data_IF_633945947505
#
_entry.id   IF_633945947505
#
_cell.length_a   1.000
_cell.length_b   1.000
_cell.length_c   1.000
_cell.angle_alpha   90.00
_cell.angle_beta   90.00
_cell.angle_gamma   90.00
#
_symmetry.space_group_name_H-M   'P 1'
#
loop_
_entity.id
_entity.type
_entity.pdbx_description
1 polymer ?
#
# COMPACT_ATOMS: atom_id res chain seq x y z
N UNK A 1 -24.82 -7.56 3.60
CA UNK A 1 -24.57 -5.94 4.27
C UNK A 1 -23.60 -5.92 2.89
N UNK A 2 -21.96 -7.06 2.93
CA UNK A 2 -20.93 -6.98 1.62
C UNK A 2 -21.49 -6.41 0.29
N UNK A 3 -22.49 -6.96 -0.20
CA UNK A 3 -22.98 -7.00 -1.56
C UNK A 3 -23.46 -5.37 -1.60
N UNK A 4 -24.08 -4.93 -0.52
CA UNK A 4 -24.80 -3.38 -1.17
C UNK A 4 -23.46 -2.65 -0.15
N UNK A 5 -22.60 -2.81 0.43
CA UNK A 5 -21.14 -1.95 -0.04
C UNK A 5 -20.61 -2.00 -1.22
N UNK A 6 -20.54 -3.26 -1.65
CA UNK A 6 -19.67 -3.30 -2.80
C UNK A 6 -20.41 -2.42 -4.12
N UNK A 7 -21.79 -2.54 -4.39
CA UNK A 7 -22.34 -1.34 -4.88
C UNK A 7 -22.24 -0.26 -4.63
N UNK A 8 -21.90 -0.02 -3.40
CA UNK A 8 -22.33 1.69 -3.21
C UNK A 8 -20.57 1.89 -3.72
N UNK A 9 -19.47 1.29 -3.13
CA UNK A 9 -18.57 1.51 -3.84
C UNK A 9 -18.13 1.65 -5.15
N UNK A 10 -18.79 1.02 -5.95
CA UNK A 10 -18.98 0.96 -7.32
C UNK A 10 -19.46 2.06 -8.01
N UNK A 11 -20.79 2.19 -6.90
CA UNK A 11 -21.56 3.48 -7.52
C UNK A 11 -21.31 5.16 -7.33
N UNK A 12 -20.01 5.10 -6.25
CA UNK A 12 -19.60 6.41 -5.58
C UNK A 12 -18.87 6.68 -6.90
N UNK A 13 -19.63 8.13 -7.24
CA UNK A 13 -18.73 8.90 -8.08
C UNK A 13 -18.57 10.15 -7.08
N UNK A 14 -17.31 10.93 -7.10
CA UNK A 14 -16.35 12.23 -6.60
C UNK A 14 -17.98 13.05 -7.43
N UNK A 15 -18.20 13.70 -6.25
CA UNK A 15 -19.34 14.69 -6.55
C UNK A 15 -18.86 15.70 -7.28
N UNK A 16 -17.87 16.23 -7.17
CA UNK A 16 -17.34 17.49 -7.95
C UNK A 16 -15.72 17.58 -8.61
N UNK A 17 -15.85 17.52 -9.29
CA UNK A 17 -14.48 17.88 -10.43
C UNK A 17 -13.62 18.52 -10.04
N UNK A 18 -12.40 18.34 -10.72
CA UNK A 18 -11.34 19.38 -10.26
C UNK A 18 -11.27 20.92 -10.34
N UNK A 19 -11.98 20.91 -12.02
CA UNK A 19 -12.31 22.33 -13.33
C UNK A 19 -13.75 22.87 -12.33
N UNK A 20 -14.71 22.40 -11.66
CA UNK A 20 -15.90 22.92 -10.45
C UNK A 20 -14.70 23.30 -9.25
N UNK A 21 -14.05 22.68 -8.93
CA UNK A 21 -13.61 22.83 -7.66
C UNK A 21 -12.55 23.98 -7.80
N UNK A 22 -12.28 24.27 -8.98
CA UNK A 22 -11.17 25.66 -9.53
C UNK A 22 -11.63 26.85 -9.62
N UNK A 23 -12.88 26.86 -10.19
CA UNK A 23 -14.33 27.61 -10.68
C UNK A 23 -14.89 28.23 -9.44
N UNK A 24 -15.13 27.48 -8.38
CA UNK A 24 -15.81 27.94 -7.24
C UNK A 24 -14.56 29.15 -6.13
N UNK A 25 -13.11 28.46 -6.19
CA UNK A 25 -12.10 28.80 -5.78
C UNK A 25 -12.01 30.19 -6.62
N UNK A 26 -11.83 30.37 -7.73
CA UNK A 26 -11.54 31.73 -8.37
C UNK A 26 -12.80 32.66 -8.13
N UNK A 27 -14.20 32.52 -8.25
CA UNK A 27 -15.73 32.95 -8.36
C UNK A 27 -15.65 33.41 -6.42
N UNK A 28 -15.04 33.04 -5.62
CA UNK A 28 -15.09 33.04 -3.99
C UNK A 28 -13.95 33.50 -3.57
N UNK A 29 -13.11 34.34 -3.90
CA UNK A 29 -11.43 33.98 -3.30
C UNK A 29 -11.35 35.18 -2.13
N UNK A 30 -12.48 35.90 -1.89
CA UNK A 30 -12.64 36.43 -0.38
C UNK A 30 -13.04 35.68 0.69
N UNK A 31 -13.83 34.85 0.58
CA UNK A 31 -14.15 33.90 1.00
C UNK A 31 -12.64 32.73 1.65
N UNK A 32 -12.51 32.21 0.55
CA UNK A 32 -11.04 31.12 0.20
C UNK A 32 -9.91 32.07 1.15
N UNK A 33 -9.81 33.34 0.90
CA UNK A 33 -8.18 33.80 1.85
C UNK A 33 -8.91 34.16 3.18
N UNK A 34 -10.31 33.91 4.00
CA UNK A 34 -11.14 33.69 5.25
C UNK A 34 -10.85 32.40 5.90
N UNK A 35 -10.94 31.44 5.03
CA UNK A 35 -10.65 29.70 5.33
C UNK A 35 -9.17 29.96 5.77
N UNK A 36 -8.06 30.44 4.99
CA UNK A 36 -7.03 30.28 4.94
C UNK A 36 -6.37 30.83 6.32
N UNK A 37 -7.05 31.85 6.53
CA UNK A 37 -6.77 32.48 7.94
C UNK A 37 -7.99 31.59 9.02
N UNK A 38 -8.29 30.81 8.94
CA UNK A 38 -8.88 30.27 10.08
C UNK A 38 -7.75 29.09 9.94
N UNK A 39 -7.36 28.09 8.87
CA UNK A 39 -6.60 27.41 8.83
C UNK A 39 -5.08 27.69 9.32
N UNK A 40 -4.59 29.50 8.91
CA UNK A 40 -3.29 29.81 10.04
C UNK A 40 -3.67 29.71 11.56
N UNK A 41 -4.77 30.39 11.57
CA UNK A 41 -5.15 30.34 13.31
C UNK A 41 -5.20 29.18 14.14
N UNK A 42 -5.28 28.06 13.38
CA UNK A 42 -5.04 26.68 13.97
C UNK A 42 -4.41 25.99 14.02
N UNK A 43 -3.38 25.93 12.91
CA UNK A 43 -2.26 25.10 12.13
C UNK A 43 -1.02 25.37 11.75
N UNK A 44 -0.75 27.25 11.95
CA UNK A 44 0.43 28.17 12.02
C UNK A 44 1.45 28.29 13.19
N UNK A 45 2.62 27.12 13.54
CA UNK A 45 3.10 27.18 14.60
C UNK A 45 3.76 28.16 15.14
N UNK A 46 3.75 29.49 14.50
CA UNK A 46 4.42 31.26 15.11
C UNK A 46 3.08 31.51 15.48
N UNK A 47 2.19 30.62 15.40
CA UNK A 47 0.71 31.69 15.78
C UNK A 47 0.07 30.77 17.54
N UNK A 48 -0.08 31.57 18.16
CA UNK A 48 -1.04 30.26 19.42
C UNK A 48 -2.12 29.81 18.87
N UNK A 49 -2.58 28.20 18.85
CA UNK A 49 -3.53 27.72 18.33
C UNK A 49 -4.86 28.19 18.99
N UNK A 50 -5.95 28.22 18.20
CA UNK A 50 -7.60 28.73 18.16
C UNK A 50 -8.41 27.45 18.77
N UNK A 51 -9.49 27.62 19.28
CA UNK A 51 -9.97 26.66 19.09
C UNK A 51 -10.94 27.39 17.60
N UNK A 52 -11.50 25.61 17.12
CA UNK A 52 -12.17 25.81 15.98
C UNK A 52 -13.72 26.03 16.34
N UNK A 53 -14.18 26.98 16.13
CA UNK A 53 -15.49 27.47 16.07
C UNK A 53 -16.78 26.24 15.17
N UNK A 54 -17.38 25.79 15.23
CA UNK A 54 -18.33 25.04 14.29
C UNK A 54 -19.09 25.75 13.71
N UNK A 55 -19.69 26.97 14.41
CA UNK A 55 -20.12 27.97 14.16
C UNK A 55 -19.83 29.63 14.04
N UNK A 56 -19.65 30.11 12.95
CA UNK A 56 -19.13 31.46 12.85
C UNK A 56 -19.57 32.04 11.74
N UNK A 57 -19.04 33.51 11.57
CA UNK A 57 -19.72 34.62 10.71
C UNK A 57 -19.27 33.96 9.04
N UNK A 58 -18.19 33.22 9.03
CA UNK A 58 -17.56 32.54 7.82
C UNK A 58 -18.45 31.12 7.23
N UNK A 59 -18.51 30.64 8.55
CA UNK A 59 -20.00 29.84 7.97
C UNK A 59 -21.12 30.12 7.36
N UNK A 60 -21.70 30.96 8.15
CA UNK A 60 -22.85 32.04 7.68
C UNK A 60 -23.25 32.45 6.59
N UNK A 61 -21.70 32.92 6.62
CA UNK A 61 -21.41 33.74 4.83
C UNK A 61 -21.49 32.49 3.39
N UNK A 62 -20.79 31.81 4.15
CA UNK A 62 -20.58 30.33 2.99
C UNK A 62 -22.19 29.51 3.06
N UNK A 63 -23.01 29.59 4.04
CA UNK A 63 -24.45 29.07 3.73
C UNK A 63 -25.43 29.89 3.02
N UNK A 64 -24.95 31.00 2.69
CA UNK A 64 -26.19 32.91 1.59
C UNK A 64 -25.86 32.34 0.37
N UNK A 65 -24.47 32.00 0.24
CA UNK A 65 -24.10 32.15 -1.06
C UNK A 65 -25.11 31.08 -2.17
N UNK A 66 -25.63 32.00 -3.42
CA UNK A 66 -26.52 31.27 -3.93
C UNK A 66 -26.47 29.38 -4.65
N UNK A 67 -24.84 29.44 -5.02
CA UNK A 67 -24.11 28.31 -5.71
C UNK A 67 -24.57 27.27 -4.80
N UNK A 68 -25.40 26.01 -4.96
CA UNK A 68 -25.31 24.66 -3.52
C UNK A 68 -23.76 24.29 -3.54
N UNK A 69 -23.22 24.27 -5.10
CA UNK A 69 -22.32 23.40 -5.09
C UNK A 69 -20.88 24.29 -4.33
N UNK A 70 -21.09 25.35 -4.65
CA UNK A 70 -20.18 26.33 -3.98
C UNK A 70 -19.91 25.96 -2.38
N UNK A 71 -21.11 26.36 -1.65
CA UNK A 71 -21.81 26.01 -0.12
C UNK A 71 -21.08 24.54 0.01
N UNK A 72 -21.20 23.66 -0.88
CA UNK A 72 -20.72 22.02 -0.47
C UNK A 72 -18.80 21.87 -0.56
N UNK A 73 -18.83 22.49 -1.72
CA UNK A 73 -16.99 22.70 -1.73
C UNK A 73 -16.57 23.41 -0.47
N UNK A 74 -16.80 24.66 0.02
CA UNK A 74 -16.51 25.68 0.81
C UNK A 74 -16.42 25.34 1.86
N UNK A 75 -17.69 24.43 2.40
CA UNK A 75 -17.56 23.86 3.23
C UNK A 75 -16.98 22.54 4.13
N UNK A 76 -16.43 21.68 2.55
CA UNK A 76 -15.40 20.78 2.83
C UNK A 76 -14.47 21.30 3.11
N UNK A 77 -13.92 22.63 2.92
CA UNK A 77 -12.52 23.31 3.05
C UNK A 77 -12.69 23.66 4.65
N UNK A 78 -13.46 23.83 5.14
CA UNK A 78 -13.82 24.32 6.56
C UNK A 78 -13.47 22.77 7.44
N UNK A 79 -13.91 21.69 7.06
CA UNK A 79 -14.36 20.38 7.55
C UNK A 79 -12.69 19.99 7.10
N UNK A 80 -12.06 20.00 6.09
CA UNK A 80 -10.59 19.52 6.08
C UNK A 80 -9.77 20.19 6.92
N UNK A 81 -10.15 21.47 7.13
CA UNK A 81 -9.06 22.18 8.38
C UNK A 81 -9.26 21.73 9.63
N UNK A 82 -10.74 21.76 10.33
CA UNK A 82 -11.14 20.68 11.39
C UNK A 82 -10.29 19.42 11.81
N UNK A 83 -9.76 18.58 10.65
CA UNK A 83 -9.68 17.28 10.84
C UNK A 83 -8.03 17.38 10.77
N UNK A 84 -7.68 17.97 10.57
CA UNK A 84 -6.27 17.93 10.66
C UNK A 84 -5.78 17.83 11.92
N UNK A 85 -4.59 17.50 12.07
CA UNK A 85 -3.86 16.60 13.13
C UNK A 85 -2.61 17.65 13.47
N UNK A 86 -1.98 17.04 12.54
CA UNK A 86 -0.71 17.88 12.06
C UNK A 86 -0.27 18.09 10.77
N UNK A 87 0.37 19.11 10.44
CA UNK A 87 0.96 19.49 8.43
C UNK A 87 2.47 20.14 9.18
N UNK A 88 3.32 19.45 7.97
CA UNK A 88 4.19 20.73 7.32
C UNK A 88 3.91 21.74 6.58
N UNK A 89 2.98 22.20 6.39
CA UNK A 89 2.10 23.29 5.40
C UNK A 89 3.50 24.47 5.90
N UNK A 90 4.10 24.51 6.94
CA UNK A 90 4.23 26.02 7.15
C UNK A 90 6.04 25.85 6.80
N UNK A 91 6.71 24.54 7.10
CA UNK A 91 8.51 24.13 6.52
C UNK A 91 9.01 25.30 5.16
N UNK A 92 9.64 26.15 5.09
CA UNK A 92 10.07 26.46 3.97
C UNK A 92 10.96 25.34 2.55
N UNK A 93 11.48 24.36 3.67
CA UNK A 93 11.85 23.16 2.51
C UNK A 93 11.33 22.08 2.30
N UNK A 94 10.56 21.56 1.55
CA UNK A 94 10.07 20.12 1.64
C UNK A 94 9.70 19.51 0.48
N UNK A 95 9.40 18.41 0.35
CA UNK A 95 9.35 17.78 -1.13
C UNK A 95 7.58 17.54 -1.58
N UNK A 96 7.16 17.97 -0.29
CA UNK A 96 5.48 18.54 -0.49
C UNK A 96 4.80 18.58 0.55
N UNK A 97 3.10 18.25 0.41
CA UNK A 97 2.68 18.93 1.63
C UNK A 97 2.34 17.74 1.80
N UNK A 98 2.02 17.70 3.63
CA UNK A 98 2.09 16.51 4.10
C UNK A 98 0.62 16.74 5.44
N UNK A 99 -0.39 16.11 5.56
CA UNK A 99 -1.14 16.54 6.35
C UNK A 99 -1.80 15.04 7.59
N UNK A 100 -1.62 14.98 8.48
CA UNK A 100 -2.39 14.12 9.46
C UNK A 100 -3.58 14.35 9.74
N UNK A 101 -5.07 12.98 9.42
CA UNK A 101 -5.98 13.53 9.51
C UNK A 101 -6.84 12.63 10.21
N UNK A 102 -7.96 13.31 11.12
CA UNK A 102 -8.34 12.32 11.90
C UNK A 102 -9.40 11.22 11.30
N UNK A 103 -9.02 9.83 11.69
CA UNK A 103 -9.44 9.12 10.97
C UNK A 103 -11.67 8.79 11.06
N UNK A 104 -11.91 9.75 11.86
CA UNK A 104 -13.63 9.85 12.15
C UNK A 104 -13.86 10.85 11.20
N UNK A 105 -13.19 11.40 10.26
CA UNK A 105 -13.18 12.42 9.64
C UNK A 105 -14.12 10.94 8.12
N UNK A 106 -14.19 9.97 8.16
CA UNK A 106 -14.87 9.07 7.31
C UNK A 106 -15.90 8.76 7.32
N UNK A 107 -16.79 8.71 6.57
CA UNK A 107 -18.65 8.30 7.10
C UNK A 107 -17.82 6.29 7.18
N UNK A 108 -18.90 6.75 8.51
CA UNK A 108 -19.29 5.20 9.26
C UNK A 108 -19.68 4.21 8.65
N UNK A 109 -20.60 4.51 7.45
CA UNK A 109 -21.33 4.21 6.77
C UNK A 109 -20.35 3.39 5.48
N UNK A 110 -19.68 3.88 5.05
CA UNK A 110 -18.58 3.75 4.30
C UNK A 110 -17.47 3.06 4.69
N UNK A 111 -16.84 3.53 5.91
CA UNK A 111 -15.92 2.92 6.58
C UNK A 111 -16.24 2.32 7.73
N UNK A 112 -16.60 1.48 8.24
CA UNK A 112 -17.38 1.10 9.29
C UNK A 112 -16.11 0.83 10.49
N UNK A 113 -15.09 0.41 10.69
CA UNK A 113 -14.34 0.49 11.30
C UNK A 113 -13.21 1.68 11.25
N UNK A 114 -13.36 2.69 12.36
CA UNK A 114 -12.78 4.12 12.35
C UNK A 114 -11.43 3.66 12.34
N UNK A 115 -10.74 4.06 11.09
CA UNK A 115 -9.18 4.30 11.05
C UNK A 115 -8.71 5.26 12.11
N UNK A 116 -7.13 5.19 12.48
CA UNK A 116 -6.37 5.48 13.58
C UNK A 116 -6.17 7.16 12.69
N UNK A 117 -5.25 7.84 12.72
CA UNK A 117 -4.84 8.98 12.02
C UNK A 117 -4.74 8.07 10.01
N UNK A 118 -5.28 9.14 9.13
CA UNK A 118 -5.08 8.88 8.04
C UNK A 118 -3.79 9.89 7.75
N UNK A 119 -3.29 9.41 6.52
CA UNK A 119 -1.74 10.44 6.40
C UNK A 119 -2.50 10.58 4.87
N UNK A 120 -2.63 12.39 4.15
CA UNK A 120 -2.71 11.85 3.06
C UNK A 120 -1.35 13.54 2.69
N UNK A 121 -0.74 13.15 1.30
CA UNK A 121 0.22 13.56 1.46
C UNK A 121 0.26 13.82 -0.65
N UNK A 122 0.43 15.71 -0.87
CA UNK A 122 0.54 15.91 -2.30
C UNK A 122 1.83 16.37 -2.69
N UNK A 123 2.78 15.46 -3.21
CA UNK A 123 3.75 15.91 -3.89
C UNK A 123 3.54 16.06 -5.17
N UNK A 124 5.13 16.42 -6.02
CA UNK A 124 5.23 16.75 -6.63
C UNK A 124 4.71 15.87 -8.06
N UNK A 125 5.03 14.88 -7.84
CA UNK A 125 5.02 13.33 -8.99
C UNK A 125 3.80 12.42 -8.31
N UNK A 126 2.97 12.89 -7.48
CA UNK A 126 1.94 11.75 -6.53
C UNK A 126 1.30 12.45 -5.77
N UNK A 127 0.12 11.30 -5.26
CA UNK A 127 -0.36 11.73 -4.05
C UNK A 127 -0.75 10.60 -3.72
N UNK A 128 -0.20 10.51 -1.96
CA UNK A 128 0.15 9.86 -1.05
C UNK A 128 -0.60 9.35 -0.46
N UNK A 129 -1.47 8.50 0.07
CA UNK A 129 -2.14 8.37 1.20
C UNK A 129 -1.13 6.87 2.01
N UNK A 130 -1.33 6.89 3.45
CA UNK A 130 -1.58 6.03 4.54
C UNK A 130 -2.42 6.18 5.47
N UNK A 131 -3.34 4.65 5.47
CA UNK A 131 -4.14 4.30 6.36
C UNK A 131 -3.53 3.63 7.70
N UNK A 132 -4.17 3.99 8.57
CA UNK A 132 -3.57 3.13 9.82
C UNK A 132 -4.71 2.27 11.12
N UNK A 133 -4.81 1.24 11.63
CA UNK A 133 -5.93 1.04 12.29
C UNK A 133 -5.51 0.71 14.04
N UNK A 134 -3.95 1.26 14.41
CA UNK A 134 -3.44 1.60 15.44
C UNK A 134 -2.21 2.87 15.58
N UNK A 135 -2.49 3.17 16.99
CA UNK A 135 -0.85 4.34 17.19
C UNK A 135 0.21 3.65 16.97
N UNK A 136 0.68 2.17 17.07
CA UNK A 136 1.59 1.45 16.60
C UNK A 136 1.56 0.91 15.29
N UNK A 137 1.65 0.99 14.02
CA UNK A 137 0.90 0.06 13.02
C UNK A 137 2.25 -0.46 12.47
N UNK A 138 2.46 -1.78 11.34
CA UNK A 138 2.70 -1.97 10.12
C UNK A 138 1.84 -2.17 9.03
N UNK A 139 2.97 -1.44 8.15
CA UNK A 139 2.07 -2.32 6.52
C UNK A 139 3.14 -2.05 5.29
N UNK A 140 2.17 -2.62 4.37
CA UNK A 140 3.63 -2.53 3.01
C UNK A 140 2.99 -0.83 2.45
N UNK A 141 4.28 -0.57 1.96
CA UNK A 141 3.79 0.56 1.07
C UNK A 141 3.47 0.40 -0.47
N UNK A 142 2.52 0.81 -1.47
CA UNK A 142 2.33 0.35 -2.61
C UNK A 142 2.51 1.19 -3.35
N UNK A 143 3.47 1.29 -4.72
CA UNK A 143 3.37 2.53 -5.88
C UNK A 143 2.29 1.49 -7.03
N UNK A 144 1.55 2.64 -7.33
CA UNK A 144 0.89 2.62 -8.27
C UNK A 144 1.28 3.51 -9.34
N UNK A 145 1.29 2.44 -10.42
CA UNK A 145 1.60 3.54 -11.87
C UNK A 145 0.15 3.44 -12.69
N UNK A 146 -0.02 4.67 -13.75
CA UNK A 146 -0.94 5.04 -13.69
C UNK A 146 -0.80 5.50 -15.54
N UNK A 147 -0.89 5.12 -16.83
CA UNK A 147 -0.50 4.88 -17.99
C UNK A 147 -1.55 5.32 -18.73
N UNK A 148 -1.58 6.67 -19.07
CA UNK A 148 -2.93 6.95 -19.65
C UNK A 148 -3.93 7.63 -18.42
N UNK A 149 -4.71 8.30 -19.15
CA UNK A 149 -5.94 9.24 -18.45
C UNK A 149 -6.72 8.44 -17.81
N UNK A 150 -7.46 7.30 -18.58
CA UNK A 150 -8.32 6.59 -18.04
C UNK A 150 -8.21 5.61 -16.78
N UNK A 151 -6.44 4.89 -16.96
CA UNK A 151 -5.89 4.59 -16.05
C UNK A 151 -5.49 5.11 -14.81
N UNK A 152 -5.61 6.36 -15.05
CA UNK A 152 -5.12 7.23 -13.83
C UNK A 152 -6.44 7.92 -13.44
N UNK A 153 -7.13 7.80 -13.68
CA UNK A 153 -8.70 8.07 -13.07
C UNK A 153 -9.34 7.05 -12.16
N UNK A 154 -9.23 6.17 -13.03
CA UNK A 154 -9.94 5.06 -12.09
C UNK A 154 -9.17 4.97 -10.72
N UNK A 155 -8.05 4.79 -10.83
CA UNK A 155 -6.65 4.52 -9.99
C UNK A 155 -7.28 5.33 -8.24
N UNK A 156 -7.17 6.89 -8.97
CA UNK A 156 -7.25 7.48 -8.02
C UNK A 156 -9.04 7.80 -7.57
N UNK A 157 -9.88 7.14 -8.34
CA UNK A 157 -11.33 7.36 -7.92
C UNK A 157 -11.14 6.15 -6.64
N UNK A 158 -10.53 4.94 -6.77
CA UNK A 158 -10.71 3.83 -6.11
C UNK A 158 -9.77 3.96 -4.62
N UNK A 159 -8.87 4.67 -4.99
CA UNK A 159 -6.97 5.07 -4.28
C UNK A 159 -7.88 5.06 -2.84
N UNK A 160 -9.16 5.56 -2.00
CA UNK A 160 -9.10 5.37 -0.78
C UNK A 160 -9.67 4.65 -0.32
N UNK A 161 -10.36 3.78 -1.01
CA UNK A 161 -11.69 2.14 -0.76
C UNK A 161 -10.01 1.41 -0.81
N UNK A 162 -9.22 1.41 -1.78
CA UNK A 162 -8.11 0.22 -1.75
C UNK A 162 -7.06 0.48 -0.69
N UNK A 163 -6.73 1.46 -0.53
CA UNK A 163 -6.09 1.36 0.93
C UNK A 163 -6.46 0.93 2.41
N UNK A 164 -7.62 1.84 2.32
CA UNK A 164 -8.48 1.35 3.87
C UNK A 164 -8.69 -0.34 3.65
N UNK A 165 -8.85 -0.81 2.34
CA UNK A 165 -9.49 -2.39 2.41
C UNK A 165 -8.02 -3.13 2.46
N UNK A 166 -7.05 -2.41 2.49
CA UNK A 166 -5.59 -3.31 2.29
C UNK A 166 -5.48 -3.02 3.82
N UNK A 167 -5.48 -2.00 4.57
CA UNK A 167 -4.73 -1.95 5.83
C UNK A 167 -5.53 -2.57 6.60
N UNK A 168 -6.86 -2.27 6.35
CA UNK A 168 -7.98 -3.37 7.52
C UNK A 168 -8.21 -4.54 7.45
N UNK A 169 -7.08 -5.07 6.52
CA UNK A 169 -6.91 -6.61 5.90
C UNK A 169 -5.60 -6.73 6.53
N UNK A 170 -4.62 -5.91 6.67
CA UNK A 170 -3.36 -5.88 7.44
C UNK A 170 -3.69 -5.70 9.23
N UNK A 171 -4.71 -5.13 9.54
CA UNK A 171 -5.42 -5.63 10.86
C UNK A 171 -5.20 -6.74 11.48
N UNK A 172 -6.31 -7.23 10.33
CA UNK A 172 -6.30 -8.70 11.10
C UNK A 172 -5.39 -10.15 10.91
N UNK A 173 -4.35 -9.55 10.12
CA UNK A 173 -3.21 -10.41 9.96
C UNK A 173 -2.63 -9.85 10.81
N UNK A 174 -2.49 -9.05 11.16
CA UNK A 174 -1.76 -8.67 12.68
C UNK A 174 -2.24 -8.91 13.77
N UNK A 175 -3.51 -9.85 14.41
CA UNK A 175 -3.76 -10.03 15.03
C UNK A 175 -3.01 -10.54 16.23
N UNK A 176 -2.53 -11.29 16.11
CA UNK A 176 -1.38 -11.79 17.00
C UNK A 176 0.06 -11.21 17.66
N UNK A 177 0.03 -10.18 17.05
CA UNK A 177 1.53 -9.54 17.25
C UNK A 177 1.05 -7.90 17.67
N UNK A 178 1.90 -7.45 18.47
CA UNK A 178 1.35 -6.04 19.04
C UNK A 178 1.23 -4.69 18.33
N UNK A 179 1.80 -4.77 16.80
CA UNK A 179 1.20 -3.48 15.85
C UNK A 179 0.05 -4.12 15.19
N UNK A 180 -0.23 -2.68 15.41
CA UNK A 180 -1.82 -2.72 14.66
C UNK A 180 -1.32 -2.83 12.79
N UNK A 181 -2.79 -3.08 11.96
CA UNK A 181 -2.24 -2.95 10.25
C UNK A 181 -2.08 -1.58 10.13
N UNK A 182 -1.77 -1.55 8.88
CA UNK A 182 -1.57 -0.12 8.36
C UNK A 182 -0.97 -0.71 6.94
N UNK A 183 -1.61 0.63 5.83
CA UNK A 183 -1.18 0.63 4.18
C UNK A 183 -0.96 1.69 3.94
N UNK A 184 0.41 2.00 2.64
CA UNK A 184 0.44 3.05 2.05
C UNK A 184 0.67 3.02 0.71
N UNK A 185 0.05 3.65 0.15
CA UNK A 185 -0.45 3.52 -1.59
C UNK A 185 -0.12 5.61 -2.08
N UNK A 186 1.16 4.85 -2.96
CA UNK A 186 1.77 6.15 -3.63
C UNK A 186 1.11 6.03 -5.25
N UNK A 187 0.13 6.72 -5.22
CA UNK A 187 -0.50 7.16 -6.73
C UNK A 187 -0.07 7.88 -7.46
N UNK A 188 1.33 7.46 -8.62
CA UNK A 188 1.64 8.47 -9.64
C UNK A 188 1.20 9.23 -10.53
N UNK A 189 1.71 10.38 -10.54
CA UNK A 189 0.74 11.32 -11.45
C UNK A 189 0.79 10.36 -12.79
N UNK A 190 -0.05 10.91 -13.90
CA UNK A 190 -0.44 10.31 -15.15
C UNK A 190 0.90 10.31 -16.38
N UNK A 191 1.34 8.60 -16.71
CA UNK A 191 2.88 9.04 -17.38
C UNK A 191 1.94 8.42 -18.73
N UNK A 192 2.76 8.84 -19.78
CA UNK A 192 2.56 8.34 -21.12
C UNK A 192 3.17 7.09 -21.72
N UNK A 193 3.96 6.21 -20.59
CA UNK A 193 4.83 5.57 -20.95
C UNK A 193 4.90 4.38 -19.73
N UNK A 194 5.31 3.30 -19.78
CA UNK A 194 5.70 2.68 -18.41
C UNK A 194 6.84 3.11 -18.07
N UNK A 195 8.24 3.02 -19.46
CA UNK A 195 9.05 3.26 -18.70
C UNK A 195 9.52 4.84 -17.74
N UNK A 196 8.31 5.84 -18.63
CA UNK A 196 8.48 7.08 -17.72
C UNK A 196 8.30 6.75 -15.67
N UNK A 197 6.98 6.12 -15.79
CA UNK A 197 6.84 5.86 -14.82
C UNK A 197 7.65 5.17 -13.63
N UNK A 198 8.29 4.01 -14.77
CA UNK A 198 9.52 3.65 -13.53
C UNK A 198 10.47 4.31 -12.89
N UNK A 199 11.09 5.18 -14.12
CA UNK A 199 11.97 6.40 -14.04
C UNK A 199 11.33 7.52 -12.75
N UNK A 200 10.13 7.81 -12.72
CA UNK A 200 9.53 8.62 -11.63
C UNK A 200 9.31 8.00 -10.22
N UNK A 201 8.95 6.60 -10.23
CA UNK A 201 8.57 6.14 -9.08
C UNK A 201 9.62 6.03 -7.97
N UNK A 202 11.06 6.18 -7.59
CA UNK A 202 11.72 6.14 -6.43
C UNK A 202 11.86 7.54 -6.11
N UNK A 203 11.56 8.59 -7.44
CA UNK A 203 11.21 10.28 -6.58
C UNK A 203 10.25 10.24 -5.88
N UNK A 204 9.27 10.20 -6.12
CA UNK A 204 7.98 9.65 -6.32
C UNK A 204 8.09 9.15 -4.29
N UNK A 205 8.63 7.84 -4.21
CA UNK A 205 8.55 7.08 -3.23
C UNK A 205 9.42 8.04 -1.97
N UNK A 206 10.59 8.65 -2.57
CA UNK A 206 11.88 9.66 -1.54
C UNK A 206 10.62 10.90 -0.75
N UNK A 207 9.92 11.42 -1.74
CA UNK A 207 9.04 12.74 -1.29
C UNK A 207 8.28 11.87 -0.13
N UNK A 208 7.63 10.77 -0.58
CA UNK A 208 6.64 10.17 -0.29
C UNK A 208 7.09 9.97 1.64
N UNK A 209 8.52 9.28 1.41
CA UNK A 209 9.06 9.35 2.81
C UNK A 209 9.32 10.25 3.69
N UNK A 210 10.24 11.46 2.90
CA UNK A 210 10.50 12.96 3.27
C UNK A 210 9.67 13.46 3.46
N UNK A 211 8.23 13.73 3.15
CA UNK A 211 6.73 14.09 3.84
C UNK A 211 6.56 13.40 5.38
N UNK A 212 6.51 12.16 5.03
CA UNK A 212 6.17 11.43 5.78
C UNK A 212 6.98 11.92 7.40
N UNK A 213 8.26 12.15 7.65
CA UNK A 213 9.45 11.90 7.93
C UNK A 213 9.33 13.63 9.00
N UNK A 214 8.80 14.46 8.02
CA UNK A 214 8.57 16.09 8.58
C UNK A 214 7.82 15.77 9.64
N UNK A 215 6.54 15.11 9.45
CA UNK A 215 5.62 14.70 10.27
C UNK A 215 5.78 14.04 12.07
N UNK A 216 6.76 13.02 11.48
CA UNK A 216 7.00 11.98 12.73
C UNK A 216 8.45 12.85 12.92
N UNK A 217 9.35 13.96 13.29
CA UNK A 217 10.31 13.82 13.77
C UNK A 217 9.83 15.81 14.30
N UNK A 218 10.42 15.95 15.39
CA UNK A 218 10.53 16.98 15.65
C UNK A 218 10.93 18.12 14.71
N UNK A 219 10.18 19.11 14.46
CA UNK A 219 10.33 20.29 13.94
C UNK A 219 9.73 21.20 14.18
N UNK A 220 10.25 23.02 14.58
CA UNK A 220 9.47 24.16 14.70
C UNK A 220 8.55 24.33 13.49
N UNK A 221 9.01 24.21 12.34
CA UNK A 221 7.78 24.99 11.45
C UNK A 221 6.24 23.95 10.91
N UNK A 222 6.46 22.77 12.25
CA UNK A 222 5.49 21.47 11.93
C UNK A 222 4.63 21.78 13.07
N UNK A 223 2.89 21.46 12.68
CA UNK A 223 2.14 21.92 13.77
C UNK A 223 2.05 20.45 14.31
N UNK A 224 2.65 20.57 15.68
CA UNK A 224 2.79 18.95 16.11
C UNK A 224 1.33 19.00 16.66
N UNK A 225 0.34 19.03 16.45
CA UNK A 225 -1.02 18.97 17.01
C UNK A 225 -1.23 17.75 18.25
N UNK A 226 -0.43 16.49 18.25
CA UNK A 226 -0.78 15.64 19.10
C UNK A 226 0.41 15.56 20.59
N UNK A 227 1.52 15.98 20.19
CA UNK A 227 2.10 16.07 22.02
C UNK A 227 3.04 15.12 22.09
N UNK A 228 2.91 13.57 21.07
CA UNK A 228 3.70 12.29 21.31
C UNK A 228 4.40 11.97 20.33
N UNK A 229 5.17 11.10 20.54
CA UNK A 229 6.26 10.75 19.59
C UNK A 229 5.53 9.40 18.83
N UNK A 230 5.49 9.42 17.81
CA UNK A 230 4.99 8.05 17.38
C UNK A 230 6.15 7.22 16.59
N UNK A 231 5.96 6.02 16.11
CA UNK A 231 6.81 4.79 15.33
C UNK A 231 5.98 4.57 14.43
N UNK A 232 6.43 4.32 13.16
CA UNK A 232 5.74 3.54 12.55
C UNK A 232 6.53 2.56 11.44
N UNK A 233 5.95 1.30 11.30
CA UNK A 233 7.12 0.25 10.61
C UNK A 233 6.26 -0.07 9.04
N UNK A 234 7.03 -0.01 7.86
CA UNK A 234 7.24 -0.07 6.74
C UNK A 234 7.14 -1.30 6.09
N UNK A 235 6.58 -1.60 5.49
CA UNK A 235 7.10 -3.01 4.70
C UNK A 235 6.75 -2.69 3.40
N UNK A 236 7.41 -3.52 2.13
CA UNK A 236 7.62 -3.74 0.74
C UNK A 236 6.22 -4.27 0.06
N UNK A 237 5.76 -3.63 -0.79
CA UNK A 237 4.43 -3.89 -1.54
C UNK A 237 5.15 -3.71 -2.84
N UNK A 238 3.69 -3.91 -3.96
CA UNK A 238 3.85 -3.70 -5.26
C UNK A 238 5.02 -2.32 -5.86
N UNK A 239 6.23 -2.73 -6.78
CA UNK A 239 6.74 -1.78 -6.90
C UNK A 239 7.67 -1.24 -5.75
N UNK A 240 7.83 -1.66 -4.61
CA UNK A 240 8.60 -0.71 -3.50
C UNK A 240 9.48 -1.73 -2.97
N UNK A 241 9.17 -3.41 -3.30
CA UNK A 241 10.12 -4.26 -2.52
C UNK A 241 11.65 -4.38 -3.13
N UNK A 242 11.85 -3.44 -3.95
CA UNK A 242 13.15 -3.89 -5.39
C UNK A 242 14.09 -2.67 -5.84
N UNK A 243 14.44 -2.71 -6.02
CA UNK A 243 15.69 -1.39 -5.97
C UNK A 243 16.23 -0.70 -4.52
N UNK A 244 16.60 -0.93 -4.00
CA UNK A 244 16.99 0.03 -2.52
C UNK A 244 15.87 0.62 -2.12
N UNK A 245 14.65 0.88 -2.24
CA UNK A 245 13.62 2.01 -1.67
C UNK A 245 13.58 2.24 0.01
N UNK A 246 13.39 0.69 0.51
CA UNK A 246 12.90 0.32 1.92
C UNK A 246 14.35 0.24 2.71
N UNK A 247 15.39 0.33 2.01
CA UNK A 247 16.96 0.24 2.92
C UNK A 247 17.27 1.66 2.64
N UNK A 248 16.72 2.67 1.43
CA UNK A 248 17.00 4.31 1.54
C UNK A 248 16.82 4.93 2.53
N UNK A 249 15.25 4.10 2.10
CA UNK A 249 14.05 5.02 3.80
C UNK A 249 14.49 4.81 5.12
N UNK A 250 14.77 3.41 5.58
CA UNK A 250 15.89 3.70 6.85
C UNK A 250 16.51 4.43 6.95
N UNK A 251 17.47 4.29 6.02
CA UNK A 251 19.08 5.49 6.20
C UNK A 251 18.98 6.93 6.23
N UNK A 252 17.28 7.23 5.16
CA UNK A 252 16.88 8.37 5.44
C UNK A 252 16.52 8.58 6.82
N UNK A 253 15.78 7.69 7.65
CA UNK A 253 15.17 8.03 8.82
C UNK A 253 16.25 8.06 9.38
N UNK A 254 17.61 7.67 9.30
CA UNK A 254 18.64 7.33 10.55
C UNK A 254 19.42 9.17 10.36
N UNK A 255 19.78 9.19 8.94
CA UNK A 255 19.94 10.50 8.37
C UNK A 255 19.20 11.63 9.20
N UNK A 256 18.13 11.62 9.59
CA UNK A 256 17.23 12.89 9.71
C UNK A 256 17.24 12.60 11.39
N UNK A 257 18.12 11.98 12.07
CA UNK A 257 18.07 11.83 13.66
C UNK A 257 17.18 10.44 14.48
N UNK A 258 16.13 9.91 13.30
CA UNK A 258 15.35 8.88 14.06
C UNK A 258 15.84 7.54 14.95
N UNK A 259 15.98 7.46 15.87
CA UNK A 259 16.72 6.51 16.75
C UNK A 259 16.11 5.33 16.36
N UNK A 260 14.77 4.99 16.26
CA UNK A 260 14.32 4.03 15.42
C UNK A 260 14.34 3.08 14.12
N UNK A 261 15.18 3.70 13.12
CA UNK A 261 15.65 4.29 11.55
C UNK A 261 15.96 3.02 11.04
N UNK A 262 16.68 1.46 12.19
CA UNK A 262 16.75 0.37 11.65
C UNK A 262 15.28 -0.37 11.70
N UNK A 263 13.98 -0.14 12.38
CA UNK A 263 12.76 -0.79 12.40
C UNK A 263 11.88 0.18 11.45
N UNK A 264 12.22 1.19 11.10
CA UNK A 264 11.18 2.07 10.37
C UNK A 264 10.96 0.97 9.24
N UNK A 265 11.24 0.37 8.45
CA UNK A 265 11.27 -0.29 7.49
C UNK A 265 11.46 -1.90 7.20
N UNK A 266 10.75 -2.22 6.83
CA UNK A 266 10.85 -4.00 6.43
C UNK A 266 11.64 -4.35 5.10
N UNK A 267 12.30 -5.73 5.31
CA UNK A 267 12.62 -5.34 3.79
C UNK A 267 13.86 -5.03 3.34
N UNK A 268 14.78 -4.67 4.08
CA UNK A 268 16.39 -3.95 3.81
C UNK A 268 17.42 -5.05 3.68
N UNK A 269 18.14 -4.68 3.21
CA UNK A 269 19.95 -5.01 3.45
C UNK A 269 20.36 -5.88 4.40
N UNK A 270 20.77 -7.24 4.59
CA UNK A 270 21.62 -7.99 5.64
C UNK A 270 22.12 -6.91 6.53
N UNK A 271 22.68 -6.25 5.66
CA UNK A 271 23.96 -5.36 6.93
C UNK A 271 23.52 -4.17 7.14
N UNK A 272 21.85 -3.35 6.93
CA UNK A 272 21.46 -2.55 7.79
C UNK A 272 20.37 -3.38 8.71
N UNK A 273 20.05 -4.84 9.14
CA UNK A 273 19.40 -5.56 9.93
C UNK A 273 17.92 -5.80 8.79
N UNK A 274 18.35 -6.09 7.93
CA UNK A 274 16.99 -6.78 7.54
C UNK A 274 17.08 -8.30 7.21
N UNK A 275 16.21 -8.95 7.25
CA UNK A 275 15.95 -10.39 7.37
C UNK A 275 15.45 -11.10 5.88
N UNK A 276 16.16 -10.97 4.67
CA UNK A 276 15.75 -11.77 3.72
C UNK A 276 14.38 -13.07 3.48
N UNK A 277 13.04 -12.11 3.51
CA UNK A 277 12.02 -12.69 3.56
C UNK A 277 12.10 -14.44 2.81
N UNK A 278 12.09 -13.94 1.31
CA UNK A 278 12.13 -14.65 0.38
C UNK A 278 13.46 -15.54 0.92
N UNK A 279 14.66 -15.47 0.83
CA UNK A 279 15.60 -16.63 1.19
C UNK A 279 15.06 -17.86 2.29
N UNK A 280 14.97 -17.08 3.66
CA UNK A 280 14.45 -18.16 4.60
C UNK A 280 12.67 -18.94 4.37
N UNK A 281 12.15 -18.31 2.70
CA UNK A 281 10.75 -18.84 2.55
C UNK A 281 9.34 -18.48 3.72
N UNK A 282 9.77 -17.15 4.58
CA UNK A 282 9.29 -16.97 5.61
C UNK A 282 7.51 -17.58 5.92
N UNK A 283 7.34 -16.70 4.56
CA UNK A 283 6.08 -17.37 4.12
C UNK A 283 5.01 -18.54 4.15
N UNK A 284 5.75 -18.48 3.29
CA UNK A 284 5.47 -20.52 2.38
C UNK A 284 6.18 -21.45 3.83
N UNK A 285 7.12 -21.26 4.44
CA UNK A 285 7.11 -21.95 5.90
C UNK A 285 5.95 -21.84 6.77
N UNK A 286 5.42 -20.57 7.10
CA UNK A 286 4.45 -20.43 7.96
C UNK A 286 3.18 -21.43 7.11
N UNK A 287 3.22 -21.48 5.94
CA UNK A 287 1.71 -22.37 4.96
C UNK A 287 1.95 -23.49 5.26
N UNK A 288 3.07 -24.14 4.73
CA UNK A 288 3.82 -24.99 4.86
C UNK A 288 3.94 -26.14 6.35
N UNK A 289 3.35 -24.87 7.51
CA UNK A 289 3.34 -25.40 8.93
C UNK A 289 2.05 -25.76 9.41
N UNK A 290 0.83 -24.72 8.74
CA UNK A 290 -0.48 -24.75 8.57
C UNK A 290 -0.56 -25.95 7.98
N UNK A 291 -0.07 -26.39 6.77
CA UNK A 291 -1.03 -27.58 6.19
C UNK A 291 -0.28 -28.95 6.88
N UNK A 292 0.78 -28.73 7.25
CA UNK A 292 0.98 -29.91 8.10
C UNK A 292 0.32 -30.52 9.76
N UNK A 293 0.13 -29.48 10.33
CA UNK A 293 -0.70 -28.98 11.32
C UNK A 293 -2.42 -29.57 11.32
N UNK A 294 -3.08 -29.75 9.53
CA UNK A 294 -3.91 -30.40 8.44
C UNK A 294 -3.73 -31.32 8.90
N UNK A 295 -2.71 -32.15 8.14
CA UNK A 295 -2.08 -33.26 7.88
C UNK A 295 -2.01 -34.67 9.58
N UNK A 296 -1.82 -33.57 10.88
CA UNK A 296 -1.42 -33.91 12.05
C UNK A 296 -2.74 -34.25 12.55
N UNK A 297 -3.60 -33.37 12.38
CA UNK A 297 -5.20 -33.28 12.75
C UNK A 297 -5.74 -34.63 11.99
N UNK A 298 -5.45 -34.79 11.05
CA UNK A 298 -6.50 -35.45 10.69
C UNK A 298 -5.83 -37.23 10.48
N UNK A 299 -4.12 -37.30 11.19
CA UNK A 299 -3.60 -38.77 10.77
C UNK A 299 -2.84 -38.92 9.80
N UNK A 300 -2.91 -38.06 8.52
CA UNK A 300 -2.12 -38.45 7.36
C UNK A 300 -0.95 -38.06 7.44
N UNK A 301 -0.11 -38.70 6.50
CA UNK A 301 0.86 -38.95 6.34
C UNK A 301 1.21 -37.98 5.13
N UNK A 302 2.21 -36.84 4.63
CA UNK A 302 2.46 -35.81 3.90
C UNK A 302 3.21 -36.46 3.10
N UNK A 303 3.91 -37.32 3.03
CA UNK A 303 4.40 -38.28 1.61
C UNK A 303 3.48 -38.69 1.06
N UNK A 304 2.34 -39.27 1.40
CA UNK A 304 1.09 -40.14 0.81
C UNK A 304 0.08 -39.10 0.54
N UNK A 305 0.23 -37.82 0.20
CA UNK A 305 -0.84 -37.04 0.19
C UNK A 305 0.16 -36.57 -1.60
N UNK A 306 -1.23 -35.77 -2.43
CA UNK A 306 -1.08 -35.34 -3.23
C UNK A 306 -1.29 -33.55 -3.45
N UNK A 307 -0.50 -33.20 -3.89
CA UNK A 307 -0.34 -31.85 -4.28
C UNK A 307 -0.52 -31.31 -5.91
N UNK A 308 -1.62 -30.03 -6.11
CA UNK A 308 -1.60 -29.33 -7.10
C UNK A 308 -1.31 -27.83 -6.32
N UNK A 309 -0.54 -27.18 -7.00
CA UNK A 309 0.46 -25.88 -6.30
C UNK A 309 -0.04 -24.70 -8.01
N UNK A 310 -0.82 -23.70 -7.63
CA UNK A 310 -0.49 -22.60 -8.32
C UNK A 310 0.81 -21.50 -7.75
N UNK A 311 1.57 -21.23 -8.76
CA UNK A 311 2.96 -20.54 -8.60
C UNK A 311 4.07 -21.70 -8.94
N UNK A 312 4.74 -21.07 -9.26
CA UNK A 312 5.91 -21.87 -10.13
C UNK A 312 6.99 -21.99 -9.64
N UNK A 313 8.36 -22.20 -10.01
CA UNK A 313 9.55 -22.09 -8.98
C UNK A 313 10.25 -20.58 -9.40
N UNK A 314 9.20 -19.67 -10.46
CA UNK A 314 9.84 -18.56 -10.25
C UNK A 314 9.72 -17.38 -9.16
N UNK A 315 8.15 -17.61 -8.43
CA UNK A 315 7.85 -17.18 -8.02
C UNK A 315 8.68 -17.21 -6.23
N UNK A 316 8.58 -16.33 -5.13
CA UNK A 316 8.93 -16.46 -3.85
C UNK A 316 8.14 -17.80 -2.89
N UNK A 317 6.81 -17.61 -3.09
CA UNK A 317 6.07 -18.43 -1.91
C UNK A 317 6.15 -19.86 -3.03
N UNK A 318 6.12 -20.02 -4.49
CA UNK A 318 5.76 -21.69 -5.13
C UNK A 318 6.78 -22.13 -5.15
N UNK A 319 8.07 -21.20 -5.37
CA UNK A 319 9.82 -22.27 -5.31
C UNK A 319 10.09 -22.29 -4.02
N UNK A 320 10.02 -21.76 -2.74
CA UNK A 320 9.89 -22.21 -1.56
C UNK A 320 9.07 -23.00 -1.04
N UNK A 321 7.34 -23.60 -1.86
CA UNK A 321 6.71 -24.36 -1.37
C UNK A 321 7.16 -25.48 -1.85
N UNK A 322 7.71 -25.79 -3.13
CA UNK A 322 8.24 -27.22 -3.58
C UNK A 322 9.52 -27.46 -3.42
N UNK A 323 10.34 -26.42 -2.50
CA UNK A 323 11.88 -26.69 -1.76
C UNK A 323 10.85 -27.78 -0.24
N UNK A 324 10.05 -27.28 -0.15
CA UNK A 324 9.94 -27.53 1.52
C UNK A 324 8.51 -28.89 2.01
N UNK A 325 7.98 -28.64 0.46
CA UNK A 325 6.99 -29.89 0.87
C UNK A 325 7.41 -31.26 0.62
N UNK A 326 6.69 -32.38 1.37
CA UNK A 326 6.84 -33.92 1.00
C UNK A 326 5.68 -34.32 0.37
N UNK A 327 4.28 -33.81 -0.24
CA UNK A 327 3.77 -34.04 -0.75
C UNK A 327 4.29 -34.43 -2.19
N UNK A 328 3.35 -35.75 -2.63
CA UNK A 328 3.82 -35.33 -4.24
C UNK A 328 2.43 -34.82 -5.10
N UNK A 329 4.23 -33.48 -5.73
CA UNK A 329 3.19 -32.43 -6.54
C UNK A 329 2.56 -33.03 -8.13
N UNK A 330 1.97 -33.19 -8.46
CA UNK A 330 1.73 -33.74 -9.29
C UNK A 330 1.17 -32.44 -10.53
N UNK A 331 0.88 -31.51 -10.17
CA UNK A 331 0.78 -30.06 -10.91
C UNK A 331 1.17 -28.97 -10.08
N UNK A 332 1.95 -28.25 -11.30
CA UNK A 332 2.14 -26.72 -10.98
C UNK A 332 1.78 -25.94 -11.93
N UNK A 333 1.07 -24.72 -11.48
CA UNK A 333 0.53 -23.81 -12.52
C UNK A 333 1.24 -22.28 -12.60
N UNK A 334 1.93 -22.04 -12.99
CA UNK A 334 2.42 -20.53 -13.35
C UNK A 334 2.41 -19.53 -14.23
N UNK A 335 2.98 -18.47 -14.55
CA UNK A 335 2.58 -17.53 -15.22
C UNK A 335 3.09 -17.91 -17.17
N UNK A 336 3.60 -19.15 -17.26
CA UNK A 336 4.04 -19.76 -18.28
C UNK A 336 3.38 -20.62 -18.95
N UNK A 337 2.77 -21.17 -18.05
CA UNK A 337 1.60 -22.43 -18.20
C UNK A 337 1.44 -23.38 -17.19
N UNK A 338 1.28 -24.84 -17.83
CA UNK A 338 0.55 -25.72 -16.80
C UNK A 338 1.46 -27.24 -17.31
N UNK A 339 1.90 -27.55 -16.24
CA UNK A 339 2.42 -28.47 -15.95
C UNK A 339 2.33 -29.69 -15.17
N UNK A 340 1.90 -31.14 -15.40
CA UNK A 340 1.26 -32.06 -15.09
C UNK A 340 1.84 -33.52 -15.49
N UNK A 341 1.81 -34.90 -14.29
CA UNK A 341 2.10 -35.68 -13.75
C UNK A 341 1.02 -36.30 -13.37
N UNK A 342 0.29 -37.22 -13.41
CA UNK A 342 -0.25 -38.25 -12.29
C UNK A 342 0.14 -38.95 -11.61
N UNK A 343 1.35 -39.21 -12.33
CA UNK A 343 2.47 -40.13 -11.38
C UNK A 343 3.33 -39.56 -10.51
N UNK A 344 3.28 -38.26 -10.41
CA UNK A 344 3.99 -37.25 -9.83
C UNK A 344 5.34 -36.69 -10.42
N UNK A 345 5.57 -35.25 -10.23
CA UNK A 345 6.66 -34.40 -10.89
C UNK A 345 7.97 -34.82 -10.19
N UNK A 346 9.13 -34.62 -10.98
CA UNK A 346 10.72 -34.96 -10.19
C UNK A 346 10.65 -34.20 -9.30
N UNK A 347 11.26 -34.55 -8.02
CA UNK A 347 11.76 -33.32 -6.93
C UNK A 347 13.24 -33.06 -7.24
N UNK A 348 13.93 -33.47 -7.81
CA UNK A 348 15.50 -33.12 -8.08
C UNK A 348 15.28 -32.24 -9.12
N UNK A 349 13.96 -32.36 -10.00
CA UNK A 349 13.93 -31.56 -11.42
C UNK A 349 13.51 -29.97 -11.19
N UNK A 350 12.12 -30.00 -10.41
CA UNK A 350 11.41 -29.13 -9.51
C UNK A 350 12.45 -28.42 -8.42
N UNK A 351 13.39 -28.77 -7.65
CA UNK A 351 14.52 -28.53 -6.94
C UNK A 351 15.68 -27.64 -7.56
N UNK A 352 16.00 -28.12 -8.98
CA UNK A 352 17.14 -27.64 -10.02
C UNK A 352 16.16 -26.24 -10.28
N UNK A 353 14.95 -26.55 -11.19
CA UNK A 353 14.34 -24.97 -11.23
C UNK A 353 14.20 -24.13 -10.33
N UNK A 354 13.87 -24.13 -9.15
CA UNK A 354 14.13 -23.30 -7.60
C UNK A 354 15.65 -23.13 -7.69
N UNK A 355 16.59 -24.00 -7.58
CA UNK A 355 17.96 -23.45 -7.76
C UNK A 355 18.62 -22.37 -8.18
N UNK A 356 17.98 -22.58 -9.71
CA UNK A 356 17.68 -21.14 -11.44
C UNK A 356 17.33 -20.16 -10.74
N UNK A 357 16.36 -20.04 -9.65
CA UNK A 357 15.60 -18.87 -9.64
C UNK A 357 16.58 -17.88 -8.12
N UNK A 358 16.99 -18.84 -7.28
CA UNK A 358 18.10 -18.20 -6.62
C UNK A 358 19.87 -17.97 -7.09
N UNK A 359 19.73 -18.48 -8.52
CA UNK A 359 20.93 -18.28 -9.26
C UNK A 359 21.04 -16.55 -9.87
N UNK A 360 19.80 -16.46 -10.12
CA UNK A 360 19.42 -14.98 -10.93
C UNK A 360 19.55 -15.39 -12.16
N UNK A 361 19.00 -16.84 -12.55
CA UNK A 361 18.53 -17.20 -13.77
C UNK A 361 17.08 -17.62 -14.54
N UNK A 362 16.67 -17.39 -15.47
CA UNK A 362 15.31 -17.60 -15.69
C UNK A 362 14.99 -18.98 -15.27
N UNK A 363 13.21 -19.37 -14.56
CA UNK A 363 13.38 -20.29 -14.59
C UNK A 363 11.55 -20.27 -14.61
N UNK A 364 10.50 -21.10 -14.91
CA UNK A 364 9.31 -21.43 -14.87
C UNK A 364 9.06 -23.11 -15.28
N UNK A 365 7.83 -23.17 -14.95
CA UNK A 365 7.29 -24.76 -15.17
C UNK A 365 7.89 -25.16 -16.23
N UNK A 366 7.39 -24.17 -17.17
CA UNK A 366 7.84 -24.92 -19.16
C UNK A 366 9.11 -25.19 -19.28
N UNK A 367 10.20 -24.78 -18.14
CA UNK A 367 11.93 -24.92 -18.66
C UNK A 367 12.14 -26.48 -17.29
N UNK A 368 11.05 -27.11 -17.15
CA UNK A 368 10.91 -28.35 -16.51
C UNK A 368 11.49 -30.06 -17.80
N UNK A 369 12.30 -30.20 -17.48
CA UNK A 369 12.82 -31.83 -18.29
C UNK A 369 11.72 -32.72 -18.55
N UNK A 370 11.03 -32.37 -20.19
CA UNK A 370 10.31 -33.50 -20.44
C UNK A 370 10.41 -35.13 -20.50
N UNK A 371 11.87 -35.48 -20.92
CA UNK A 371 12.05 -37.05 -20.47
C UNK A 371 11.98 -37.46 -18.77
N UNK A 372 11.48 -36.55 -18.23
CA UNK A 372 11.84 -36.89 -16.67
C UNK A 372 9.69 -37.47 -16.15
N UNK A 373 8.91 -36.46 -17.27
CA UNK A 373 7.44 -36.91 -17.68
C UNK A 373 7.25 -38.48 -18.00
N UNK A 374 6.17 -39.34 -17.19
CA UNK A 374 5.51 -40.10 -17.09
C UNK A 374 4.60 -40.09 -19.19
N UNK A 375 4.22 -41.45 -19.36
CA UNK A 375 3.29 -41.16 -20.77
C UNK A 375 2.13 -40.62 -20.34
N UNK A 376 1.39 -39.87 -19.44
CA UNK A 376 0.17 -39.51 -18.97
C UNK A 376 0.30 -38.12 -18.57
N UNK A 377 2.47 -37.36 -18.93
CA UNK A 377 2.40 -36.31 -17.99
C UNK A 377 2.62 -35.11 -19.17
N UNK A 378 2.38 -33.92 -19.23
CA UNK A 378 2.00 -32.69 -19.92
C UNK A 378 2.64 -31.73 -19.77
N UNK A 379 3.49 -31.01 -20.75
CA UNK A 379 3.47 -29.40 -20.06
C UNK A 379 2.05 -28.69 -21.14
N UNK A 380 2.01 -27.84 -20.90
CA UNK A 380 1.11 -26.80 -21.93
C UNK A 380 0.93 -25.23 -21.78
N UNK A 381 2.27 -24.50 -22.61
CA UNK A 381 2.34 -23.19 -22.95
C UNK A 381 1.11 -22.62 -22.58
N UNK A 382 1.43 -21.34 -22.12
CA UNK A 382 0.25 -20.28 -21.46
C UNK A 382 -0.17 -19.94 -23.34
N UNK A 383 0.93 -19.66 -24.01
CA UNK A 383 0.67 -19.12 -25.54
C UNK A 383 -0.03 -20.20 -26.98
N UNK A 384 0.23 -21.61 -26.36
CA UNK A 384 -0.54 -22.91 -26.83
C UNK A 384 -1.90 -22.70 -27.32
N UNK A 385 -2.12 -22.49 -28.43
CA UNK A 385 -3.37 -22.81 -29.25
C UNK A 385 -3.75 -24.19 -29.75
N UNK A 386 -4.67 -24.53 -29.89
CA UNK A 386 -5.49 -25.94 -30.49
C UNK A 386 -5.04 -27.17 -29.75
N UNK A 387 -4.59 -27.17 -28.83
CA UNK A 387 -4.10 -28.22 -27.82
C UNK A 387 -4.39 -29.99 -28.50
N UNK A 388 -4.42 -30.84 -29.51
CA UNK A 388 -4.91 -32.35 -29.38
C UNK A 388 -4.34 -33.35 -28.71
#
# INVERSE_FOLDING_TARGET
MQEIYELRTRLKTCPFSEDLIFKVVGENANIVKELYKEFASLHCPRVKRVLFKETNELKERILRLESSEAVAILLKFREFTKSILCTNFYMPFKQGFAFRIRGSTLPSSDFPSTPCPIFFQIGGLAVGLHIRFAEVSRGGVRLVFSVGTAAHETNRRSLLDEAYKLAFTQQFKNKDISEGGSKGIILLNKTQTLAEAKRQAPLAFKAYIDNMLDLLLPHHDVDDGLGISEVWFLGPDENTGTGGLLDWAAQRAKERGSVWWKAFTTGKLIQHGGIPHDRFGMTTASVEAYVKGIYNKLGLKEEEMTRIQTGGPDGDLGCNALLQTKSKTIAVVDGSGVLYDPNGLDVGELHRLCSLRFEGKPTNAMLYDSSLLSPLGFKVDQEARDIT
#
